data_IF_699472258463
#
_entry.id   IF_699472258463
#
_cell.length_a   1.000
_cell.length_b   1.000
_cell.length_c   1.000
_cell.angle_alpha   90.00
_cell.angle_beta   90.00
_cell.angle_gamma   90.00
#
_symmetry.space_group_name_H-M   'P 1'
#
loop_
_entity.id
_entity.type
_entity.pdbx_description
1 polymer ?
#
# COMPACT_ATOMS: atom_id res chain seq x y z
N UNK A 1 -14.44 1.50 -14.50
CA UNK A 1 -15.79 1.44 -14.02
C UNK A 1 -16.33 2.61 -13.18
N UNK A 2 -17.58 3.05 -13.40
CA UNK A 2 -18.21 4.10 -11.76
C UNK A 2 -18.71 3.40 -11.78
N UNK A 3 -19.05 4.06 -10.24
CA UNK A 3 -19.68 3.20 -9.21
C UNK A 3 -20.19 4.46 -8.03
N UNK A 4 -21.97 4.38 -8.28
CA UNK A 4 -23.01 5.49 -7.47
C UNK A 4 -22.64 5.56 -6.29
N UNK A 5 -21.91 5.73 -4.86
CA UNK A 5 -21.55 5.53 -3.65
C UNK A 5 -23.04 5.43 -2.86
N UNK A 6 -23.55 7.12 -3.10
CA UNK A 6 -24.56 7.63 -3.14
C UNK A 6 -25.30 8.58 -3.94
N UNK A 7 -26.33 9.43 -3.74
CA UNK A 7 -26.81 10.78 -4.81
C UNK A 7 -25.18 11.57 -5.31
N UNK A 8 -25.11 11.59 -4.50
CA UNK A 8 -23.44 12.55 -4.24
C UNK A 8 -22.14 12.32 -4.82
N UNK A 9 -21.95 11.22 -4.45
CA UNK A 9 -20.64 10.37 -4.77
C UNK A 9 -20.50 9.57 -5.72
N UNK A 10 -20.41 9.90 -6.77
CA UNK A 10 -19.66 8.93 -7.87
C UNK A 10 -18.21 8.24 -7.57
N UNK A 11 -17.99 6.94 -7.73
CA UNK A 11 -16.65 6.76 -7.28
C UNK A 11 -16.11 5.69 -9.04
N UNK A 12 -14.60 6.28 -9.23
CA UNK A 12 -14.48 5.62 -10.50
C UNK A 12 -13.25 4.52 -10.26
N UNK A 13 -13.04 3.79 -10.70
CA UNK A 13 -12.00 2.31 -10.72
C UNK A 13 -10.91 3.58 -11.48
N UNK A 14 -9.57 2.68 -10.86
CA UNK A 14 -8.05 3.01 -12.11
C UNK A 14 -7.99 2.27 -12.87
N UNK A 15 -7.87 2.38 -13.61
CA UNK A 15 -7.22 1.28 -14.66
C UNK A 15 -5.80 0.90 -14.61
N UNK A 16 -5.59 -0.46 -15.25
CA UNK A 16 -4.19 -1.23 -14.87
C UNK A 16 -3.28 0.05 -15.86
N UNK A 17 -3.44 0.47 -16.73
CA UNK A 17 -2.33 1.84 -17.04
C UNK A 17 -2.26 2.49 -16.42
N UNK A 18 -2.98 3.51 -16.04
CA UNK A 18 -3.13 4.37 -14.88
C UNK A 18 -2.44 3.70 -13.77
N UNK A 19 -2.36 2.52 -12.93
CA UNK A 19 -1.90 2.25 -11.44
C UNK A 19 -0.39 1.96 -12.44
N UNK A 20 0.02 1.61 -13.35
CA UNK A 20 1.38 1.60 -13.53
C UNK A 20 2.22 2.76 -13.41
N UNK A 21 1.21 3.90 -13.67
CA UNK A 21 1.97 5.40 -13.48
C UNK A 21 2.13 5.72 -12.06
N UNK A 22 0.81 5.44 -11.27
CA UNK A 22 0.51 5.78 -9.90
C UNK A 22 2.14 4.78 -9.61
N UNK A 23 1.90 3.95 -9.38
CA UNK A 23 2.79 2.75 -8.50
C UNK A 23 4.20 3.36 -8.84
N UNK A 24 4.56 3.87 -9.61
CA UNK A 24 5.65 4.56 -10.31
C UNK A 24 5.98 5.85 -9.59
N UNK A 25 5.14 6.40 -9.53
CA UNK A 25 5.10 7.75 -8.78
C UNK A 25 5.23 7.27 -7.26
N UNK A 26 4.56 6.78 -7.02
CA UNK A 26 5.00 6.06 -5.36
C UNK A 26 5.83 6.03 -5.15
N UNK A 27 6.09 4.74 -5.48
CA UNK A 27 8.09 4.15 -5.67
C UNK A 27 8.84 4.96 -5.96
N UNK A 28 8.49 6.49 -6.60
CA UNK A 28 9.98 6.94 -6.67
C UNK A 28 9.65 8.37 -5.37
N UNK A 29 8.94 8.18 -4.84
CA UNK A 29 8.29 9.07 -3.71
C UNK A 29 8.64 8.33 -2.50
N UNK A 30 8.73 7.38 -2.48
CA UNK A 30 9.34 6.58 -0.89
C UNK A 30 10.67 6.42 -1.39
N UNK A 31 11.55 6.30 -2.37
CA UNK A 31 12.71 6.61 -2.63
C UNK A 31 13.81 8.00 -2.53
N UNK A 32 12.68 8.52 -2.28
CA UNK A 32 13.48 9.82 -1.80
C UNK A 32 13.00 9.91 -0.19
N UNK A 33 12.52 9.38 0.35
CA UNK A 33 12.38 9.19 1.96
C UNK A 33 14.05 8.60 3.09
N UNK A 34 13.94 8.99 3.68
CA UNK A 34 15.71 9.01 4.09
C UNK A 34 14.92 8.08 5.68
N UNK A 35 13.87 8.37 6.29
CA UNK A 35 13.90 7.47 7.27
C UNK A 35 13.33 5.96 7.20
N UNK A 36 13.10 5.26 8.70
CA UNK A 36 12.55 3.71 8.08
C UNK A 36 11.38 3.93 7.29
N UNK A 37 11.16 3.07 6.15
CA UNK A 37 9.62 2.95 5.35
C UNK A 37 9.50 1.57 5.42
N UNK A 38 8.10 1.13 5.55
CA UNK A 38 7.62 -0.33 5.79
C UNK A 38 6.17 -0.10 4.36
N UNK A 39 6.16 -0.61 3.67
CA UNK A 39 4.91 0.20 2.81
C UNK A 39 4.25 -1.57 2.26
N UNK A 40 3.15 -1.22 2.79
CA UNK A 40 2.28 -2.90 2.65
C UNK A 40 1.38 -2.73 1.34
N UNK A 41 1.57 -3.91 0.39
CA UNK A 41 0.66 -4.12 -0.47
C UNK A 41 -0.36 -5.11 -0.27
N UNK A 42 -2.33 -4.92 -0.37
CA UNK A 42 -3.09 -5.07 -0.02
C UNK A 42 -3.17 -6.33 -1.19
N UNK A 43 -2.92 -7.76 -0.71
CA UNK A 43 -2.93 -8.20 -2.39
C UNK A 43 -4.58 -8.44 -2.17
N UNK A 44 -5.31 -8.87 -1.49
CA UNK A 44 -6.68 -8.68 -1.67
C UNK A 44 -7.55 -7.92 -1.82
N UNK A 45 -7.26 -6.71 -1.89
CA UNK A 45 -7.77 -5.51 -2.86
C UNK A 45 -7.64 -3.86 -2.22
N UNK A 46 -7.64 -3.60 -3.14
CA UNK A 46 -6.97 -1.93 -2.81
C UNK A 46 -8.05 -0.61 -1.91
N UNK A 47 -9.61 -1.39 -1.70
CA UNK A 47 -10.70 -1.08 -1.08
C UNK A 47 -11.56 -2.10 -1.19
N UNK A 48 -12.52 -1.70 -0.17
CA UNK A 48 -13.84 -2.87 0.27
C UNK A 48 -14.56 -3.17 -1.37
N UNK A 49 -14.42 -2.00 -2.18
CA UNK A 49 -15.41 -2.36 -3.32
C UNK A 49 -14.54 -2.85 -4.21
N UNK A 50 -13.03 -3.19 -4.19
CA UNK A 50 -12.12 -4.38 -5.08
C UNK A 50 -11.91 -5.40 -4.09
N UNK A 51 -12.77 -6.43 -3.97
CA UNK A 51 -12.64 -7.80 -3.50
C UNK A 51 -13.69 -8.69 -4.33
N UNK A 52 -13.59 -10.01 -4.70
CA UNK A 52 -14.33 -10.83 -5.22
C UNK A 52 -15.94 -10.51 -5.26
N UNK A 53 -16.12 -10.49 -6.41
CA UNK A 53 -18.11 -10.14 -6.22
C UNK A 53 -18.24 -8.65 -6.08
N UNK A 54 -17.31 -7.66 -6.15
CA UNK A 54 -17.61 -6.13 -5.56
C UNK A 54 -17.18 -5.40 -7.10
N UNK A 55 -18.25 -4.06 -7.61
CA UNK A 55 -18.19 -3.59 -8.68
C UNK A 55 -16.45 -2.94 -9.32
N UNK A 56 -15.32 -2.93 -8.24
CA UNK A 56 -14.40 -2.83 -8.53
C UNK A 56 -13.25 -3.56 -8.35
N UNK A 57 -13.99 -5.00 -8.32
CA UNK A 57 -12.73 -6.17 -8.76
C UNK A 57 -11.92 -6.06 -10.16
N UNK A 58 -11.01 -6.24 -9.72
CA UNK A 58 -9.64 -6.07 -11.05
C UNK A 58 -8.41 -6.63 -10.54
N UNK A 59 -8.38 -7.63 -10.22
CA UNK A 59 -7.04 -8.29 -9.71
C UNK A 59 -5.52 -8.20 -10.74
N UNK A 60 -6.15 -7.57 -12.07
CA UNK A 60 -5.25 -7.16 -13.08
C UNK A 60 -4.59 -5.77 -12.82
N UNK A 61 -5.57 -5.00 -12.59
CA UNK A 61 -4.84 -3.07 -12.00
C UNK A 61 -4.86 -3.55 -10.96
N UNK A 62 -4.76 -4.09 -9.82
CA UNK A 62 -4.01 -4.25 -8.65
C UNK A 62 -2.61 -5.00 -8.61
N UNK A 63 -2.37 -6.17 -9.58
CA UNK A 63 -1.38 -6.47 -9.85
C UNK A 63 -0.15 -5.38 -10.69
N UNK A 64 -0.60 -4.66 -11.20
CA UNK A 64 0.20 -3.60 -12.52
C UNK A 64 0.49 -2.66 -11.40
N UNK A 65 -0.49 -1.96 -10.55
CA UNK A 65 0.36 -1.28 -9.62
C UNK A 65 1.43 -2.17 -8.31
N UNK A 66 1.27 -3.52 -8.34
CA UNK A 66 2.23 -3.94 -7.01
C UNK A 66 3.13 -4.24 -7.93
N UNK A 67 3.40 -4.86 -9.11
CA UNK A 67 4.30 -4.96 -10.18
C UNK A 67 5.62 -3.33 -10.39
N UNK A 68 4.55 -2.39 -10.93
CA UNK A 68 5.00 -1.08 -10.98
C UNK A 68 5.81 -0.36 -9.31
N UNK A 69 5.27 -0.59 -8.33
CA UNK A 69 5.96 -0.06 -7.11
C UNK A 69 7.05 -1.30 -7.00
N UNK A 70 7.05 -2.71 -7.41
CA UNK A 70 8.40 -3.51 -7.08
C UNK A 70 9.49 -3.30 -7.75
N UNK A 71 9.22 -2.97 -9.04
CA UNK A 71 10.10 -2.10 -10.35
C UNK A 71 11.14 -1.14 -9.69
N UNK A 72 10.30 -0.12 -9.15
CA UNK A 72 10.16 1.33 -8.91
C UNK A 72 10.92 1.16 -7.63
N UNK A 73 10.82 0.77 -6.86
CA UNK A 73 11.54 0.97 -5.15
C UNK A 73 12.22 0.25 -4.86
N UNK A 74 13.93 0.87 -4.63
CA UNK A 74 14.67 0.45 -4.24
C UNK A 74 14.67 0.31 -2.91
N UNK A 75 14.41 -1.45 -2.48
CA UNK A 75 14.58 -2.05 -1.23
C UNK A 75 15.43 -2.24 -0.24
N UNK A 76 15.73 -1.96 0.65
CA UNK A 76 17.25 -1.99 1.76
C UNK A 76 17.02 -2.12 2.67
N UNK A 77 17.55 -2.22 4.02
CA UNK A 77 17.50 -2.47 5.10
C UNK A 77 16.24 -1.49 5.85
N UNK A 78 16.09 -0.05 5.28
CA UNK A 78 15.58 0.65 6.12
C UNK A 78 13.93 1.07 5.26
N UNK A 79 14.05 0.43 4.16
CA UNK A 79 12.67 0.84 2.69
C UNK A 79 12.43 -0.63 2.16
N UNK A 80 11.39 -1.00 3.04
CA UNK A 80 10.57 -2.38 2.56
C UNK A 80 9.27 -2.30 1.53
N UNK A 81 9.24 -3.02 0.71
CA UNK A 81 7.43 -3.58 0.37
C UNK A 81 7.30 -5.13 0.88
N UNK A 82 5.99 -5.10 1.71
CA UNK A 82 5.39 -6.13 1.95
C UNK A 82 4.23 -6.80 1.54
N UNK A 83 4.04 -7.40 1.08
CA UNK A 83 3.06 -8.06 0.16
C UNK A 83 2.13 -8.57 1.56
N UNK A 84 0.85 -8.31 1.83
CA UNK A 84 0.20 -9.09 2.56
C UNK A 84 -1.27 -9.44 1.89
N UNK A 85 -1.82 -10.82 2.45
CA UNK A 85 -2.98 -11.69 1.56
C UNK A 85 -4.07 -11.29 1.80
N UNK A 86 -4.24 -9.68 2.26
CA UNK A 86 -5.68 -9.45 3.20
C UNK A 86 -6.25 -8.13 1.97
N UNK A 87 -7.00 -7.91 2.18
CA UNK A 87 -7.90 -6.68 1.59
C UNK A 87 -7.43 -5.29 2.05
N UNK A 88 -7.16 -4.27 2.18
CA UNK A 88 -7.17 -3.07 2.59
C UNK A 88 -8.05 -2.78 4.00
N UNK A 89 -9.46 -3.59 3.80
CA UNK A 89 -10.11 -3.21 4.49
C UNK A 89 -10.33 -4.08 5.92
N UNK A 90 -9.72 -5.23 5.77
CA UNK A 90 -9.49 -6.46 6.61
C UNK A 90 -8.93 -5.95 8.12
N UNK A 91 -9.27 -6.37 8.89
CA UNK A 91 -8.49 -6.13 10.25
C UNK A 91 -7.45 -6.70 10.43
N UNK A 92 -7.00 -7.61 10.06
CA UNK A 92 -5.55 -8.63 9.89
C UNK A 92 -4.38 -7.21 8.97
N UNK A 93 -5.06 -6.86 7.78
CA UNK A 93 -4.43 -5.58 7.48
C UNK A 93 -3.85 -4.70 8.44
N UNK A 94 -4.86 -3.70 9.09
CA UNK A 94 -4.55 -2.81 10.08
C UNK A 94 -3.81 -3.80 11.28
N UNK A 95 -3.72 -4.72 11.78
CA UNK A 95 -3.37 -5.27 12.87
C UNK A 95 -1.70 -5.39 12.59
N UNK A 96 -1.43 -6.22 11.31
CA UNK A 96 0.24 -5.98 10.75
C UNK A 96 0.65 -4.50 10.66
N UNK A 97 -0.02 -3.70 9.74
CA UNK A 97 0.97 -2.11 9.76
C UNK A 97 0.65 -1.56 11.19
N UNK A 98 -0.40 -1.50 12.10
CA UNK A 98 0.00 -0.82 13.26
C UNK A 98 1.06 -1.67 14.07
N UNK A 99 1.24 -2.97 13.90
CA UNK A 99 2.48 -2.87 14.78
C UNK A 99 3.60 -3.14 14.13
N UNK A 100 3.60 -2.87 13.14
CA UNK A 100 5.21 -2.63 12.46
C UNK A 100 5.30 -1.11 12.31
N UNK A 101 4.46 -0.27 12.33
CA UNK A 101 4.59 1.60 13.37
C UNK A 101 4.95 1.46 14.89
N UNK A 102 4.72 0.40 15.34
CA UNK A 102 5.32 0.22 16.98
C UNK A 102 6.47 -0.25 16.92
N UNK A 103 6.75 -1.33 16.59
CA UNK A 103 8.55 -2.03 15.81
C UNK A 103 9.15 -0.84 15.90
N UNK A 104 8.55 -0.17 14.38
CA UNK A 104 9.67 1.53 14.28
C UNK A 104 9.73 2.04 15.44
N UNK A 105 8.79 2.41 15.33
CA UNK A 105 8.82 3.68 16.54
C UNK A 105 9.80 3.22 17.99
N UNK A 106 9.41 1.50 18.64
CA UNK A 106 10.14 1.63 19.68
C UNK A 106 11.79 1.05 19.20
N UNK A 107 11.86 1.00 18.15
CA UNK A 107 13.62 0.99 17.96
C UNK A 107 14.24 2.06 17.52
N UNK A 108 13.57 3.30 16.76
CA UNK A 108 14.19 4.65 17.26
C UNK A 108 13.87 5.16 18.20
N UNK A 109 13.29 5.17 19.61
CA UNK A 109 13.40 5.49 20.38
C UNK A 109 14.62 4.60 21.62
N UNK A 110 14.74 3.35 21.42
CA UNK A 110 16.16 2.59 21.59
C UNK A 110 16.95 3.50 20.90
N UNK A 111 17.09 3.89 19.63
CA UNK A 111 18.63 4.27 19.34
C UNK A 111 18.84 5.56 20.35
N UNK A 112 17.60 6.38 20.46
CA UNK A 112 17.79 7.77 21.30
C UNK A 112 18.41 7.66 22.23
N UNK A 113 17.62 6.32 22.86
CA UNK A 113 18.50 6.49 24.68
C UNK A 113 19.93 6.21 24.60
N UNK A 114 20.21 4.94 23.60
CA UNK A 114 21.36 5.08 23.10
C UNK A 114 22.79 5.61 22.92
N UNK A 115 22.08 6.71 22.24
CA UNK A 115 23.10 8.24 22.10
C UNK A 115 23.42 9.03 22.91
N UNK A 116 22.31 8.61 24.19
CA UNK A 116 22.26 10.16 25.17
C UNK A 116 23.41 9.15 26.43
#
# INVERSE_FOLDING_TARGET
TFYEHNPQVTLMRTTAEENDRIGRWIGEKLNQMDGPVQFFLPEGGVSLLDAPGQPFHDPEADRTLFEALEETVRQTGKRRLIRLPHNINDPQFAEVVVGAFHSIVGRQALRGKLRR
#
